data_IF_091921684377
#
_entry.id   IF_091921684377
#
_cell.length_a   1.000
_cell.length_b   1.000
_cell.length_c   1.000
_cell.angle_alpha   90.00
_cell.angle_beta   90.00
_cell.angle_gamma   90.00
#
_symmetry.space_group_name_H-M   'P 1'
#
loop_
_entity.id
_entity.type
_entity.pdbx_description
1 polymer ?
#
# COMPACT_ATOMS: atom_id res chain seq x y z
N UNK A 1 -11.89 17.39 10.59
CA UNK A 1 -11.81 17.05 9.05
C UNK A 1 -10.84 17.36 8.27
N UNK A 2 -10.81 16.24 6.94
CA UNK A 2 -10.19 16.97 5.90
C UNK A 2 -10.28 17.66 5.04
N UNK A 3 -9.05 18.37 4.60
CA UNK A 3 -9.20 20.03 3.81
C UNK A 3 -8.33 19.63 2.57
N UNK A 4 -8.28 20.89 1.65
CA UNK A 4 -7.27 20.83 0.52
C UNK A 4 -5.62 21.22 0.97
N UNK A 5 -5.75 21.78 2.30
CA UNK A 5 -4.42 22.01 2.92
C UNK A 5 -4.05 21.15 3.99
N UNK A 6 -4.95 20.23 4.55
CA UNK A 6 -4.47 19.20 5.40
C UNK A 6 -5.31 18.05 4.88
N UNK A 7 -4.46 17.43 3.46
CA UNK A 7 -5.34 15.78 3.16
C UNK A 7 -5.35 14.98 4.56
N UNK A 8 -6.29 13.98 4.22
CA UNK A 8 -6.24 12.45 4.97
C UNK A 8 -5.00 11.87 5.80
N UNK A 9 -4.32 11.77 5.10
CA UNK A 9 -2.82 11.38 5.25
C UNK A 9 -2.27 12.02 6.44
N UNK A 10 -2.09 13.45 7.01
CA UNK A 10 -1.69 14.28 7.58
C UNK A 10 -2.62 14.46 8.79
N UNK A 11 -3.63 13.98 8.75
CA UNK A 11 -4.59 13.80 10.27
C UNK A 11 -4.23 12.68 11.07
N UNK A 12 -4.40 13.15 12.43
CA UNK A 12 -4.18 12.21 13.69
C UNK A 12 -5.79 11.78 13.62
N UNK A 13 -6.47 10.53 12.65
CA UNK A 13 -7.75 10.21 13.03
C UNK A 13 -7.46 9.49 14.46
N UNK A 14 -6.87 9.22 14.84
CA UNK A 14 -7.24 8.18 15.98
C UNK A 14 -6.93 8.97 17.29
N UNK A 15 -6.85 10.39 17.76
CA UNK A 15 -6.31 10.85 18.58
C UNK A 15 -5.35 10.53 19.13
N UNK A 16 -4.27 10.48 18.39
CA UNK A 16 -3.10 9.50 19.62
C UNK A 16 -1.74 10.78 19.01
N UNK A 17 -1.78 11.86 18.70
CA UNK A 17 -0.73 12.59 18.16
C UNK A 17 -0.42 12.16 16.95
N UNK A 18 -0.18 10.98 16.26
CA UNK A 18 0.36 10.81 15.05
C UNK A 18 -0.60 11.03 13.98
N UNK A 19 -0.17 11.43 13.06
CA UNK A 19 -0.93 11.21 11.48
C UNK A 19 -0.59 9.99 10.98
N UNK A 20 -1.84 9.86 10.05
CA UNK A 20 -1.38 8.07 9.01
C UNK A 20 -0.37 8.23 8.45
N UNK A 21 -0.13 9.07 7.80
CA UNK A 21 1.91 9.35 7.15
C UNK A 21 2.51 8.70 8.22
N UNK A 22 2.52 9.56 9.28
CA UNK A 22 3.65 9.16 10.47
C UNK A 22 3.40 7.93 11.08
N UNK A 23 2.12 6.40 11.71
CA UNK A 23 1.84 5.74 11.58
C UNK A 23 2.23 4.84 10.30
N UNK A 24 2.22 5.25 9.59
CA UNK A 24 2.94 4.13 7.92
C UNK A 24 4.07 4.24 7.48
N UNK A 25 4.68 5.36 8.33
CA UNK A 25 6.14 5.52 8.31
C UNK A 25 6.60 4.95 9.03
N UNK A 26 6.26 4.82 10.48
CA UNK A 26 6.76 4.03 11.38
C UNK A 26 6.48 2.38 11.42
N UNK A 27 5.47 2.44 10.61
CA UNK A 27 5.26 1.26 10.53
C UNK A 27 6.28 0.35 9.22
N UNK A 28 6.45 1.04 8.19
CA UNK A 28 7.09 0.53 7.37
C UNK A 28 8.89 0.86 7.71
N UNK A 29 9.15 1.55 9.08
CA UNK A 29 10.42 1.61 9.57
C UNK A 29 11.29 0.70 10.12
N UNK A 30 10.21 -0.43 10.52
CA UNK A 30 10.12 -1.64 11.24
C UNK A 30 10.89 -2.83 9.78
N UNK A 31 10.49 -2.47 8.74
CA UNK A 31 10.92 -3.47 7.56
C UNK A 31 12.03 -2.79 7.18
N UNK A 32 12.05 -1.31 6.62
CA UNK A 32 12.99 -1.01 6.13
C UNK A 32 13.59 0.02 6.54
N UNK A 33 15.38 0.57 5.74
CA UNK A 33 15.78 1.42 6.35
C UNK A 33 15.55 2.84 5.47
N UNK A 34 15.53 4.10 6.64
CA UNK A 34 14.84 5.28 6.34
C UNK A 34 15.35 5.82 4.32
N UNK A 35 16.70 5.72 4.26
CA UNK A 35 17.20 5.23 2.86
C UNK A 35 16.67 4.42 1.91
N UNK A 36 15.66 3.71 2.05
CA UNK A 36 15.29 2.77 1.35
C UNK A 36 13.55 3.37 1.21
N UNK A 37 13.45 4.07 2.03
CA UNK A 37 12.15 4.42 1.80
C UNK A 37 11.93 5.73 0.90
N UNK A 38 10.85 5.75 0.36
CA UNK A 38 10.17 6.92 -0.56
C UNK A 38 9.05 7.16 -0.53
N UNK A 39 8.52 8.37 -0.31
CA UNK A 39 7.39 9.00 -0.06
C UNK A 39 7.07 10.10 -1.42
N UNK A 40 5.87 9.32 -2.57
CA UNK A 40 5.71 10.36 -3.59
C UNK A 40 4.42 10.99 -3.29
N UNK A 41 4.32 12.43 -3.61
CA UNK A 41 3.15 13.29 -2.98
C UNK A 41 3.31 14.48 -3.97
N UNK A 42 2.30 14.93 -4.04
CA UNK A 42 2.17 16.32 -4.68
C UNK A 42 3.08 17.67 -3.88
N UNK A 43 3.63 18.45 -5.02
CA UNK A 43 4.60 19.39 -4.83
C UNK A 43 3.84 20.52 -3.54
N UNK A 44 2.66 20.67 -3.31
CA UNK A 44 1.73 21.50 -2.13
C UNK A 44 1.91 20.58 -1.16
N UNK A 45 2.74 19.45 -0.69
CA UNK A 45 2.19 18.85 0.56
C UNK A 45 3.86 19.09 0.70
N UNK A 46 4.96 19.18 -0.19
CA UNK A 46 6.38 18.76 0.36
C UNK A 46 6.85 19.16 1.63
N UNK A 47 6.28 20.51 1.97
CA UNK A 47 6.71 21.13 3.59
C UNK A 47 6.21 20.30 4.82
N UNK A 48 4.58 19.64 4.17
CA UNK A 48 3.75 19.32 5.56
C UNK A 48 4.46 17.61 5.27
N UNK A 49 4.82 17.11 4.40
CA UNK A 49 5.53 15.73 4.62
C UNK A 49 6.73 15.94 4.81
N UNK A 50 7.78 16.69 5.08
CA UNK A 50 8.93 17.31 6.16
C UNK A 50 8.79 17.29 6.68
N UNK A 51 7.64 17.65 7.69
CA UNK A 51 7.38 18.60 9.09
C UNK A 51 7.09 16.52 9.62
N UNK A 52 5.90 16.51 8.60
CA UNK A 52 5.49 15.01 9.50
C UNK A 52 6.82 14.26 9.41
N UNK A 53 7.40 13.74 8.68
CA UNK A 53 8.63 13.21 8.32
C UNK A 53 10.00 13.41 8.36
N UNK A 54 10.38 13.85 9.70
CA UNK A 54 12.05 14.79 9.48
C UNK A 54 13.02 13.63 9.43
N UNK A 55 12.66 12.33 9.70
CA UNK A 55 13.89 11.86 9.66
C UNK A 55 13.89 10.65 7.69
N UNK A 56 13.26 11.35 7.02
CA UNK A 56 13.45 10.84 5.63
C UNK A 56 13.91 11.83 5.12
N UNK A 57 15.35 10.95 4.32
CA UNK A 57 15.92 12.14 3.52
C UNK A 57 15.24 12.91 2.16
N UNK A 58 15.51 13.85 2.55
CA UNK A 58 15.00 14.98 1.52
C UNK A 58 14.89 13.94 0.37
N UNK A 59 15.96 13.63 -0.83
CA UNK A 59 16.31 13.13 -1.84
C UNK A 59 15.24 11.79 -1.86
N UNK A 60 14.35 11.29 -0.59
CA UNK A 60 13.32 10.59 -0.91
C UNK A 60 12.13 11.02 -0.53
N UNK A 61 11.63 11.75 -0.87
CA UNK A 61 10.34 12.99 -1.20
C UNK A 61 10.40 13.39 -2.91
N UNK A 62 9.67 12.67 -3.38
CA UNK A 62 9.47 12.30 -5.09
C UNK A 62 8.34 13.54 -5.05
N UNK A 63 8.17 14.64 -5.68
CA UNK A 63 7.02 15.54 -5.86
C UNK A 63 6.56 15.28 -7.29
N UNK A 64 5.38 15.48 -7.44
CA UNK A 64 4.67 14.94 -8.40
C UNK A 64 3.99 16.30 -9.11
N UNK A 65 3.78 16.82 -10.31
CA UNK A 65 3.51 18.53 -10.36
C UNK A 65 1.91 18.33 -10.53
N UNK A 66 1.44 17.20 -10.81
CA UNK A 66 0.27 16.85 -10.90
C UNK A 66 -0.55 15.69 -10.44
N UNK A 67 -1.64 15.85 -10.11
CA UNK A 67 -2.27 14.29 -9.73
C UNK A 67 -3.08 13.04 -10.46
N UNK A 68 -2.00 12.51 -11.07
CA UNK A 68 -2.39 11.24 -12.15
C UNK A 68 -2.89 10.16 -11.54
N UNK A 69 -3.64 10.08 -10.48
CA UNK A 69 -3.69 8.77 -9.70
C UNK A 69 -2.56 7.89 -9.93
N UNK A 70 -3.01 6.33 -9.34
CA UNK A 70 -1.73 5.54 -8.66
C UNK A 70 -0.84 5.29 -9.66
N UNK A 71 -1.46 4.79 -10.85
CA UNK A 71 -0.39 4.28 -11.97
C UNK A 71 0.78 5.07 -12.03
N UNK A 72 0.79 6.37 -12.26
CA UNK A 72 1.44 6.93 -13.08
C UNK A 72 2.70 7.66 -11.94
N UNK A 73 2.21 7.74 -10.52
CA UNK A 73 2.57 7.78 -9.31
C UNK A 73 3.69 6.30 -9.14
N UNK A 74 3.16 5.35 -9.18
CA UNK A 74 4.03 4.33 -8.99
C UNK A 74 5.38 4.39 -10.05
N UNK A 75 4.64 4.12 -11.65
CA UNK A 75 5.66 4.08 -12.45
C UNK A 75 6.83 5.11 -12.65
N UNK A 76 6.52 6.72 -12.19
CA UNK A 76 7.25 7.79 -11.62
C UNK A 76 8.08 6.78 -10.25
N UNK A 77 7.68 6.65 -9.07
CA UNK A 77 8.22 5.95 -8.58
C UNK A 77 9.39 4.80 -8.95
N UNK A 78 9.25 4.11 -9.40
CA UNK A 78 9.67 3.03 -9.91
C UNK A 78 10.59 2.99 -10.87
N UNK A 79 10.62 4.17 -11.67
CA UNK A 79 11.54 4.43 -13.02
C UNK A 79 13.25 5.59 -11.90
N UNK A 80 12.75 6.19 -10.92
CA UNK A 80 13.79 6.30 -9.53
C UNK A 80 14.35 5.42 -9.04
N UNK A 81 13.56 4.41 -8.34
CA UNK A 81 14.32 3.44 -7.96
C UNK A 81 15.19 2.46 -8.75
N UNK A 82 14.59 2.29 -9.70
CA UNK A 82 15.50 1.88 -11.00
C UNK A 82 17.07 2.05 -11.00
N UNK A 83 17.06 3.46 -11.33
CA UNK A 83 18.29 4.44 -11.17
C UNK A 83 19.02 4.19 -10.06
N UNK A 84 18.46 3.77 -8.81
CA UNK A 84 19.31 3.61 -7.68
C UNK A 84 19.94 2.27 -7.58
N UNK A 85 19.05 1.38 -7.94
CA UNK A 85 19.05 -0.58 -7.63
C UNK A 85 18.00 -0.48 -8.69
N UNK A 86 18.79 -0.63 -9.98
CA UNK A 86 18.10 -1.98 -11.00
C UNK A 86 17.31 -3.09 -10.68
N UNK A 87 17.41 -3.76 -9.45
CA UNK A 87 17.27 -5.02 -8.89
C UNK A 87 16.43 -5.34 -7.79
N UNK A 88 15.71 -3.54 -7.56
CA UNK A 88 15.45 -4.19 -6.31
C UNK A 88 13.26 -4.37 -5.74
N UNK A 89 13.74 -4.96 -5.03
CA UNK A 89 12.06 -5.79 -4.52
C UNK A 89 11.55 -4.40 -3.93
N UNK A 90 10.42 -3.95 -4.52
CA UNK A 90 9.45 -3.10 -4.28
C UNK A 90 8.24 -3.16 -3.33
N UNK A 91 8.21 -2.47 -2.47
CA UNK A 91 6.98 -2.16 -1.78
C UNK A 91 6.03 -1.14 -1.75
N UNK A 92 4.46 -1.28 -2.01
CA UNK A 92 3.98 0.10 -2.03
C UNK A 92 2.72 0.02 -1.23
N UNK A 93 2.84 1.21 -0.22
CA UNK A 93 1.25 1.43 0.26
C UNK A 93 1.34 2.35 0.20
N UNK A 94 -0.16 2.63 0.35
CA UNK A 94 -0.72 4.05 0.48
C UNK A 94 -0.48 4.79 2.32
N UNK A 95 -0.60 5.65 1.85
CA UNK A 95 -0.16 6.41 3.06
C UNK A 95 -0.99 7.01 4.15
N UNK A 96 -2.58 6.80 4.14
CA UNK A 96 -4.13 7.02 4.77
C UNK A 96 -4.79 5.64 5.17
N UNK A 97 -3.89 4.58 4.86
CA UNK A 97 -4.49 3.35 5.67
C UNK A 97 -4.17 3.16 7.10
N UNK A 98 -5.52 2.72 7.70
CA UNK A 98 -5.32 2.59 9.39
C UNK A 98 -5.01 1.23 8.84
N UNK A 99 -3.84 0.50 9.81
CA UNK A 99 -3.67 -0.86 10.31
C UNK A 99 -3.23 -0.86 11.73
N UNK A 100 -4.11 -1.49 12.57
CA UNK A 100 -3.56 -1.21 14.10
C UNK A 100 -2.41 -2.51 14.70
N UNK A 101 -2.27 -3.91 13.90
CA UNK A 101 -1.67 -4.72 14.13
C UNK A 101 -0.27 -4.62 12.87
N UNK A 102 0.79 -4.10 13.96
CA UNK A 102 2.00 -3.68 12.90
C UNK A 102 2.74 -5.20 12.59
N UNK A 103 2.85 -6.08 13.74
CA UNK A 103 3.41 -7.39 13.49
C UNK A 103 2.86 -8.01 12.19
N UNK A 104 1.48 -8.08 12.67
CA UNK A 104 1.05 -9.02 11.26
C UNK A 104 1.00 -8.50 9.75
N UNK A 105 1.65 -7.16 9.91
CA UNK A 105 1.64 -6.31 8.77
C UNK A 105 3.14 -6.76 8.46
N UNK A 106 3.59 -6.56 9.28
CA UNK A 106 4.79 -7.01 8.76
C UNK A 106 5.65 -8.07 7.94
N UNK A 107 4.72 -8.65 8.97
CA UNK A 107 4.70 -10.47 8.84
C UNK A 107 4.59 -10.63 6.99
N UNK A 108 3.23 -10.29 6.98
CA UNK A 108 2.74 -10.55 5.51
C UNK A 108 3.58 -9.54 4.40
N UNK A 109 3.76 -8.38 4.69
CA UNK A 109 5.15 -7.86 4.03
C UNK A 109 5.80 -8.23 3.84
N UNK A 110 6.88 -9.39 4.53
CA UNK A 110 8.13 -9.89 4.46
C UNK A 110 7.81 -11.08 3.87
N UNK A 111 6.98 -11.69 3.59
CA UNK A 111 5.81 -12.95 3.26
C UNK A 111 5.85 -12.49 1.54
N UNK A 112 5.66 -11.52 1.17
CA UNK A 112 5.17 -10.81 -0.08
C UNK A 112 6.56 -11.00 -0.69
N UNK A 113 7.60 -10.30 0.24
CA UNK A 113 8.69 -9.34 -0.40
C UNK A 113 9.94 -11.14 -0.81
N UNK A 114 9.67 -11.88 0.07
CA UNK A 114 9.95 -13.28 -0.21
C UNK A 114 10.06 -14.29 -1.54
N UNK A 115 8.70 -14.21 -1.52
CA UNK A 115 7.71 -14.49 -2.90
C UNK A 115 8.56 -13.81 -4.19
N UNK A 116 8.33 -12.52 -4.15
CA UNK A 116 9.08 -11.68 -5.17
C UNK A 116 10.92 -11.96 -5.39
N UNK A 117 10.84 -12.12 -4.00
CA UNK A 117 12.80 -11.93 -4.49
C UNK A 117 13.47 -13.84 -5.46
N UNK A 118 12.34 -14.42 -5.19
CA UNK A 118 12.53 -15.99 -5.86
C UNK A 118 11.36 -16.33 -7.35
N UNK A 119 10.90 -15.18 -7.45
CA UNK A 119 10.25 -15.75 -8.39
C UNK A 119 9.80 -14.29 -9.46
N UNK A 120 9.60 -14.06 -10.60
CA UNK A 120 9.27 -12.75 -11.59
C UNK A 120 7.49 -12.74 -11.66
N UNK A 121 7.11 -12.28 -10.06
CA UNK A 121 5.47 -12.06 -9.93
C UNK A 121 5.26 -10.67 -9.42
N UNK A 122 4.27 -10.20 -9.31
CA UNK A 122 3.54 -9.27 -8.69
C UNK A 122 2.52 -10.35 -7.10
N UNK A 123 2.41 -9.22 -6.31
CA UNK A 123 2.10 -9.61 -5.21
C UNK A 123 1.29 -8.90 -4.52
N UNK A 124 -0.27 -9.01 -4.40
CA UNK A 124 -0.96 -8.08 -3.77
C UNK A 124 -1.67 -8.75 -2.43
N UNK A 125 -2.00 -7.80 -1.26
CA UNK A 125 -1.96 -8.35 0.07
C UNK A 125 -4.11 -8.29 0.23
N UNK A 126 -4.26 -9.59 0.25
CA UNK A 126 -5.80 -9.68 0.50
C UNK A 126 -6.23 -9.64 1.98
N UNK A 127 -7.57 -8.69 1.76
CA UNK A 127 -8.02 -8.85 3.14
C UNK A 127 -9.53 -9.60 3.32
N UNK A 128 -9.73 -10.21 4.44
CA UNK A 128 -10.84 -11.14 4.53
C UNK A 128 -12.34 -10.25 4.24
N UNK A 129 -12.99 -9.88 3.55
CA UNK A 129 -14.42 -9.34 3.44
C UNK A 129 -15.44 -9.93 4.04
N UNK A 130 -15.90 -8.83 4.94
CA UNK A 130 -17.17 -8.67 5.92
C UNK A 130 -18.29 -8.17 5.48
N UNK A 131 -18.21 -7.28 4.36
CA UNK A 131 -19.13 -6.71 4.04
C UNK A 131 -19.33 -6.94 2.47
N UNK A 132 -20.46 -6.45 1.43
CA UNK A 132 -20.49 -6.19 -0.21
C UNK A 132 -20.11 -5.02 0.00
N UNK A 133 -18.48 -4.65 -0.01
CA UNK A 133 -17.79 -3.21 -0.24
C UNK A 133 -17.94 -2.71 -2.20
N UNK A 134 -18.60 -2.03 -2.81
CA UNK A 134 -17.97 -1.94 -3.85
C UNK A 134 -17.27 -0.29 -4.09
N UNK A 135 -16.92 -0.01 -3.23
CA UNK A 135 -15.66 0.83 -3.35
C UNK A 135 -14.35 0.38 -3.64
N UNK A 136 -14.22 -1.36 -2.93
CA UNK A 136 -12.91 -1.91 -2.94
C UNK A 136 -12.53 -2.87 -4.33
N UNK A 137 -11.15 -3.04 -4.62
CA UNK A 137 -11.04 -4.22 -5.53
C UNK A 137 -11.57 -5.49 -4.94
N UNK A 138 -11.69 -6.56 -5.64
CA UNK A 138 -11.78 -7.84 -5.32
C UNK A 138 -10.45 -8.99 -6.27
N UNK A 139 -9.98 -9.59 -4.86
CA UNK A 139 -9.25 -10.43 -5.89
C UNK A 139 -9.49 -12.05 -5.23
N UNK A 140 -10.11 -12.87 -6.94
CA UNK A 140 -9.99 -14.05 -6.46
C UNK A 140 -8.68 -14.72 -6.24
N UNK A 141 -9.05 -15.56 -5.48
CA UNK A 141 -7.57 -16.93 -5.19
C UNK A 141 -7.97 -18.07 -5.30
N UNK A 142 -6.76 -18.93 -5.94
CA UNK A 142 -7.15 -19.97 -5.90
C UNK A 142 -6.59 -21.01 -4.96
N UNK A 143 -7.55 -21.46 -3.79
CA UNK A 143 -7.40 -21.96 -2.18
C UNK A 143 -6.50 -23.10 -2.58
N UNK A 144 -6.79 -24.07 -3.46
CA UNK A 144 -5.24 -24.80 -3.84
C UNK A 144 -4.30 -24.91 -4.31
N UNK A 145 -3.51 -23.58 -4.24
CA UNK A 145 -2.65 -22.90 -5.02
C UNK A 145 -1.56 -22.43 -3.77
N UNK A 146 -1.58 -22.24 -2.57
CA UNK A 146 -0.70 -21.95 -1.24
C UNK A 146 0.52 -22.56 -2.04
N UNK A 147 1.82 -21.73 -2.01
CA UNK A 147 3.13 -22.01 -1.54
C UNK A 147 3.28 -22.20 0.12
N UNK A 148 4.26 -22.85 0.32
CA UNK A 148 4.72 -23.17 1.58
C UNK A 148 4.76 -22.04 2.29
N UNK A 149 4.72 -20.82 2.07
CA UNK A 149 4.72 -19.80 2.72
C UNK A 149 2.90 -19.28 3.00
N UNK A 150 2.08 -19.55 2.43
CA UNK A 150 0.49 -19.33 2.28
C UNK A 150 0.48 -18.35 1.25
N UNK A 151 1.39 -18.01 0.05
CA UNK A 151 0.96 -16.77 -0.70
C UNK A 151 0.35 -18.13 -1.88
N UNK A 152 -0.96 -17.22 -2.27
CA UNK A 152 -1.91 -17.97 -3.11
C UNK A 152 -2.09 -17.36 -4.49
N UNK A 153 -1.62 -18.36 -5.66
CA UNK A 153 -2.47 -17.37 -7.16
C UNK A 153 -3.81 -16.65 -6.92
N UNK A 154 -3.54 -15.39 -7.89
CA UNK A 154 -4.62 -15.17 -8.05
C UNK A 154 -5.61 -15.38 -9.30
N UNK A 155 -6.44 -15.63 -9.92
CA UNK A 155 -7.65 -16.26 -10.71
C UNK A 155 -8.22 -14.95 -11.79
N UNK A 156 -8.24 -13.65 -10.59
CA UNK A 156 -9.25 -12.61 -11.24
C UNK A 156 -8.80 -11.58 -10.51
N UNK A 157 -8.84 -10.07 -10.81
CA UNK A 157 -9.23 -9.23 -10.51
C UNK A 157 -10.20 -8.58 -10.80
N UNK A 158 -11.31 -7.95 -10.08
CA UNK A 158 -12.28 -6.90 -10.32
C UNK A 158 -12.27 -5.69 -9.69
N UNK A 159 -12.09 -4.41 -10.22
CA UNK A 159 -12.18 -3.33 -9.60
C UNK A 159 -13.85 -2.45 -9.53
N UNK A 160 -13.98 -2.37 -8.28
CA UNK A 160 -15.05 -1.87 -7.66
C UNK A 160 -16.16 -2.66 -8.56
N UNK A 161 -17.01 -3.63 -8.05
CA UNK A 161 -17.64 -4.33 -8.36
C UNK A 161 -19.45 -3.25 -7.98
N UNK A 162 -20.19 -3.64 -8.76
CA UNK A 162 -21.61 -3.43 -8.29
C UNK A 162 -21.92 -4.41 -6.93
N UNK A 163 -23.45 -4.03 -6.66
CA UNK A 163 -23.53 -4.28 -5.37
C UNK A 163 -23.98 -5.63 -5.33
N UNK A 164 -24.68 -6.39 -6.31
CA UNK A 164 -25.03 -7.48 -6.71
C UNK A 164 -23.61 -8.82 -7.10
N UNK A 165 -23.22 -8.47 -7.71
CA UNK A 165 -22.06 -8.97 -7.41
C UNK A 165 -20.65 -8.70 -6.39
N UNK A 166 -21.14 -8.01 -5.83
CA UNK A 166 -20.11 -7.44 -4.70
C UNK A 166 -20.63 -8.60 -3.16
N UNK A 167 -22.34 -9.04 -3.10
CA UNK A 167 -22.42 -9.80 -2.51
C UNK A 167 -22.21 -11.37 -2.92
N UNK A 168 -22.40 -11.89 -4.49
CA UNK A 168 -21.92 -13.32 -5.04
C UNK A 168 -20.51 -13.07 -4.30
N UNK A 169 -19.34 -12.50 -4.21
CA UNK A 169 -18.15 -12.10 -4.22
C UNK A 169 -18.12 -12.67 -2.46
N UNK A 170 -18.41 -12.25 -1.64
CA UNK A 170 -18.84 -12.08 -0.28
C UNK A 170 -19.35 -13.63 -0.33
N UNK A 171 -20.54 -14.32 -0.66
CA UNK A 171 -20.88 -15.34 -0.96
C UNK A 171 -19.76 -16.75 -1.17
N UNK A 172 -19.66 -16.47 -2.07
CA UNK A 172 -18.48 -17.67 -2.73
C UNK A 172 -17.14 -17.71 -1.88
N UNK A 173 -16.68 -17.27 -1.19
CA UNK A 173 -15.71 -17.36 -0.19
C UNK A 173 -14.28 -17.05 -0.64
N UNK A 174 -14.06 -17.27 -2.19
CA UNK A 174 -12.72 -17.45 -2.65
C UNK A 174 -12.31 -16.20 -3.04
N UNK A 175 -13.05 -14.90 -2.68
CA UNK A 175 -12.79 -13.44 -3.01
C UNK A 175 -12.09 -12.53 -1.56
N UNK A 176 -10.74 -12.01 -1.67
CA UNK A 176 -10.58 -10.78 -0.91
C UNK A 176 -10.58 -9.72 -1.32
N UNK A 177 -10.96 -8.72 -0.72
CA UNK A 177 -10.56 -7.87 -0.84
C UNK A 177 -9.15 -6.75 -0.82
N UNK A 178 -8.61 -5.85 -2.23
CA UNK A 178 -7.53 -5.42 -2.33
C UNK A 178 -7.80 -3.83 -1.79
#
# INVERSE_FOLDING_TARGET
MSTEQTPKQFLDFLGTGESLIQQTYKRVRRIFDAEHIMVVTHENYATLTREHLPELPENNIVLEPLRRNTAPCIAYATLKIKKRDPLANMFITPADHLITDDEAFEKVVRKGLKRTETSQCFVTIGIKPHKPETGYGYIQYDENSSDEEGVYMVKAFTEKPDIDHAKLFLESGDFLWN
#
